data_IF_427551933484
#
_entry.id   IF_427551933484
#
_cell.length_a   1.000
_cell.length_b   1.000
_cell.length_c   1.000
_cell.angle_alpha   90.00
_cell.angle_beta   90.00
_cell.angle_gamma   90.00
#
_symmetry.space_group_name_H-M   'P 1'
#
loop_
_entity.id
_entity.type
_entity.pdbx_description
1 polymer ?
#
# COMPACT_ATOMS: atom_id res chain seq x y z
N UNK A 1 -51.87 -60.17 -17.20
CA UNK A 1 -52.31 -62.05 -17.00
C UNK A 1 -51.09 -62.95 -16.69
N UNK A 2 -51.18 -63.25 -15.44
CA UNK A 2 -51.65 -63.94 -14.99
C UNK A 2 -50.41 -65.54 -15.13
N UNK A 3 -49.92 -66.05 -14.55
CA UNK A 3 -49.52 -66.47 -12.98
C UNK A 3 -49.77 -68.31 -13.37
N UNK A 4 -49.04 -68.71 -12.43
CA UNK A 4 -49.08 -70.29 -12.07
C UNK A 4 -48.49 -71.74 -12.88
N UNK A 5 -48.22 -72.04 -12.51
CA UNK A 5 -48.04 -73.75 -11.76
C UNK A 5 -46.83 -73.65 -11.18
N UNK A 6 -47.04 -74.05 -9.78
CA UNK A 6 -45.89 -74.69 -9.15
C UNK A 6 -46.54 -75.79 -8.71
N UNK A 7 -45.95 -76.56 -7.85
CA UNK A 7 -45.53 -78.27 -7.15
C UNK A 7 -45.30 -79.68 -7.64
N UNK A 8 -44.37 -80.36 -7.61
CA UNK A 8 -44.20 -80.97 -6.08
C UNK A 8 -43.66 -81.82 -5.96
N UNK A 9 -42.48 -81.57 -4.80
CA UNK A 9 -41.96 -82.83 -4.19
C UNK A 9 -41.26 -84.61 -4.40
N UNK A 10 -40.86 -85.13 -3.64
CA UNK A 10 -40.51 -84.94 -2.86
C UNK A 10 -38.72 -85.66 -1.85
N UNK A 11 -38.64 -84.97 -0.56
CA UNK A 11 -38.28 -85.63 0.18
C UNK A 11 -36.72 -86.87 0.42
N UNK A 12 -36.43 -86.43 1.44
CA UNK A 12 -35.37 -87.60 2.94
C UNK A 12 -34.14 -87.99 2.13
N UNK A 13 -33.66 -87.85 2.39
CA UNK A 13 -32.83 -87.64 4.32
C UNK A 13 -31.87 -88.92 4.33
N UNK A 14 -30.71 -88.89 4.94
CA UNK A 14 -30.27 -89.29 6.15
C UNK A 14 -28.78 -89.42 6.29
N UNK A 15 -27.87 -88.85 6.96
CA UNK A 15 -26.98 -89.21 8.11
C UNK A 15 -26.10 -88.60 8.63
N UNK A 16 -26.19 -87.31 9.53
CA UNK A 16 -26.04 -87.98 10.95
C UNK A 16 -24.31 -87.97 11.19
N UNK A 17 -23.46 -87.45 12.59
CA UNK A 17 -23.69 -86.29 13.51
C UNK A 17 -22.65 -86.40 14.30
N UNK A 18 -22.33 -85.11 15.14
CA UNK A 18 -21.83 -84.81 16.02
C UNK A 18 -20.29 -84.22 15.97
N UNK A 19 -19.98 -83.02 16.86
CA UNK A 19 -20.85 -82.66 17.93
C UNK A 19 -20.30 -81.41 18.83
N UNK A 20 -20.54 -80.46 19.24
CA UNK A 20 -20.42 -79.84 20.28
C UNK A 20 -19.24 -78.82 20.21
N UNK A 21 -19.81 -77.63 20.45
CA UNK A 21 -19.19 -76.66 21.49
C UNK A 21 -18.73 -75.34 21.44
N UNK A 22 -19.48 -74.22 21.67
CA UNK A 22 -19.06 -72.83 21.76
C UNK A 22 -19.51 -71.88 21.32
N UNK A 23 -20.37 -71.47 22.65
CA UNK A 23 -20.54 -69.95 22.73
C UNK A 23 -20.92 -69.02 21.89
N UNK A 24 -22.29 -68.59 22.21
CA UNK A 24 -23.17 -67.78 22.13
C UNK A 24 -22.42 -66.44 22.78
N UNK A 25 -22.63 -65.16 21.98
CA UNK A 25 -22.28 -63.80 22.88
C UNK A 25 -20.92 -63.29 22.10
N UNK A 26 -21.33 -63.21 20.81
CA UNK A 26 -20.03 -61.81 20.46
C UNK A 26 -20.61 -61.22 19.41
N UNK A 27 -21.68 -60.83 19.22
CA UNK A 27 -22.09 -60.17 18.13
C UNK A 27 -22.16 -58.70 18.59
N UNK A 28 -21.76 -58.18 19.83
CA UNK A 28 -22.15 -56.47 19.89
C UNK A 28 -20.59 -56.23 20.33
N UNK A 29 -19.54 -56.31 19.53
CA UNK A 29 -18.21 -54.99 19.61
C UNK A 29 -17.22 -55.13 18.60
N UNK A 30 -17.74 -54.64 17.56
CA UNK A 30 -16.61 -54.65 16.43
C UNK A 30 -17.28 -53.31 15.56
N UNK A 31 -18.37 -52.83 15.93
CA UNK A 31 -18.82 -51.34 15.13
C UNK A 31 -17.78 -50.09 15.58
N UNK A 32 -16.50 -50.14 15.91
CA UNK A 32 -16.09 -49.15 16.33
C UNK A 32 -14.70 -49.26 15.80
N UNK A 33 -14.45 -49.45 14.04
CA UNK A 33 -12.71 -49.54 13.80
C UNK A 33 -13.08 -49.13 12.11
N UNK A 34 -14.41 -48.51 11.96
CA UNK A 34 -13.94 -48.41 10.31
C UNK A 34 -14.16 -47.17 10.15
N UNK A 35 -14.68 -46.39 11.24
CA UNK A 35 -14.80 -44.68 10.64
C UNK A 35 -13.61 -43.87 10.90
N UNK A 36 -12.26 -44.18 11.36
CA UNK A 36 -11.49 -43.47 11.08
C UNK A 36 -10.03 -44.00 10.55
N UNK A 37 -10.03 -44.77 9.63
CA UNK A 37 -9.14 -45.02 8.45
C UNK A 37 -9.70 -44.31 7.05
N UNK A 38 -10.80 -44.00 7.35
CA UNK A 38 -11.83 -43.72 5.88
C UNK A 38 -11.71 -41.94 5.71
N UNK A 39 -11.15 -41.82 6.96
CA UNK A 39 -11.18 -40.33 7.14
C UNK A 39 -9.69 -39.54 6.70
N UNK A 40 -8.64 -40.56 7.11
CA UNK A 40 -7.14 -40.37 6.71
C UNK A 40 -6.88 -40.83 5.45
N UNK A 41 -7.57 -41.32 4.42
CA UNK A 41 -7.56 -41.71 3.25
C UNK A 41 -7.88 -40.84 2.18
N UNK A 42 -8.47 -39.33 2.93
CA UNK A 42 -9.19 -38.71 1.89
C UNK A 42 -8.31 -36.92 1.90
N UNK A 43 -7.83 -37.60 3.28
CA UNK A 43 -6.76 -35.88 2.91
C UNK A 43 -5.83 -35.67 1.83
N UNK A 44 -6.14 -35.43 0.68
CA UNK A 44 -5.87 -34.92 -0.21
C UNK A 44 -5.57 -33.17 0.10
N UNK A 45 -4.71 -32.90 0.81
CA UNK A 45 -4.41 -31.82 1.18
C UNK A 45 -4.39 -30.51 -0.01
N UNK A 46 -5.75 -30.47 -0.32
CA UNK A 46 -5.67 -28.88 -0.83
C UNK A 46 -5.06 -28.29 0.38
N UNK A 47 -4.03 -27.68 0.47
CA UNK A 47 -4.12 -26.53 0.66
C UNK A 47 -4.93 -25.64 1.18
N UNK A 48 -5.79 -25.25 1.74
CA UNK A 48 -6.21 -23.61 1.26
C UNK A 48 -5.13 -23.10 0.52
N UNK A 49 -5.02 -23.01 -0.90
CA UNK A 49 -4.05 -22.01 -1.82
C UNK A 49 -5.14 -20.69 -0.81
N UNK A 50 -4.07 -20.18 -0.03
CA UNK A 50 -5.20 -18.75 0.51
C UNK A 50 -5.04 -18.25 -0.29
N UNK A 51 -6.88 -17.96 -0.49
CA UNK A 51 -7.72 -17.13 -1.05
C UNK A 51 -6.76 -15.43 -0.80
N UNK A 52 -5.38 -14.89 -0.99
CA UNK A 52 -5.29 -14.50 -1.08
C UNK A 52 -4.59 -13.97 -2.48
N UNK A 53 -4.98 -13.93 -3.42
CA UNK A 53 -5.72 -12.33 -3.40
C UNK A 53 -5.96 -11.39 -2.20
N UNK A 54 -5.61 -11.62 -1.41
CA UNK A 54 -5.75 -10.54 -0.67
C UNK A 54 -5.61 -9.15 -1.39
N UNK A 55 -6.64 -8.55 -1.99
CA UNK A 55 -6.43 -7.56 -3.11
C UNK A 55 -5.28 -6.41 -2.13
N UNK A 56 -4.67 -6.08 -2.47
CA UNK A 56 -3.30 -5.13 -2.22
C UNK A 56 -4.57 -4.20 -2.45
N UNK A 57 -4.82 -3.31 -1.17
CA UNK A 57 -5.23 -2.15 -0.93
C UNK A 57 -4.63 -1.37 -2.02
N UNK A 58 -5.70 -0.73 -3.26
CA UNK A 58 -5.27 -0.55 -4.51
C UNK A 58 -5.05 0.94 -3.87
N UNK A 59 -5.05 1.48 -3.26
CA UNK A 59 -4.64 3.01 -2.37
C UNK A 59 -3.15 2.64 -1.93
N UNK A 60 -2.70 1.35 -1.67
CA UNK A 60 -1.20 1.50 -1.07
C UNK A 60 -0.32 1.31 -2.28
N UNK A 61 0.80 1.70 -2.01
CA UNK A 61 2.03 1.50 -2.74
C UNK A 61 2.40 -0.11 -3.06
N UNK A 62 2.66 -0.72 -4.22
CA UNK A 62 3.66 -1.68 -4.43
C UNK A 62 4.20 -1.71 -5.61
N UNK A 63 5.38 -2.98 -5.81
CA UNK A 63 6.00 -3.56 -6.49
C UNK A 63 4.75 -3.03 -8.19
N UNK A 64 3.69 -4.09 -8.04
CA UNK A 64 3.03 -4.04 -9.37
C UNK A 64 2.24 -2.60 -9.35
N UNK A 65 2.09 -1.83 -8.26
CA UNK A 65 0.93 -0.55 -7.85
C UNK A 65 1.86 0.99 -7.66
N UNK A 66 2.92 1.23 -8.28
CA UNK A 66 3.69 2.29 -8.76
C UNK A 66 2.97 3.44 -8.60
N UNK A 67 2.82 3.89 -9.12
CA UNK A 67 1.82 5.57 -9.60
C UNK A 67 0.95 5.37 -8.79
N UNK A 68 1.33 7.14 -8.29
CA UNK A 68 0.46 7.68 -7.66
C UNK A 68 -0.13 8.74 -8.39
N UNK A 69 -1.33 8.79 -8.13
CA UNK A 69 -2.59 9.71 -8.82
C UNK A 69 -2.91 11.32 -7.64
N UNK A 70 -2.85 11.88 -8.50
CA UNK A 70 -3.31 13.06 -7.82
C UNK A 70 -4.26 13.97 -8.38
N UNK A 71 -5.60 14.10 -7.11
CA UNK A 71 -6.58 14.42 -7.24
C UNK A 71 -6.67 15.73 -6.56
N UNK A 72 -8.22 16.56 -6.40
CA UNK A 72 -8.40 17.74 -5.94
C UNK A 72 -9.75 17.94 -6.32
N UNK A 73 -10.39 19.11 -5.68
CA UNK A 73 -11.44 19.99 -6.00
C UNK A 73 -11.13 21.18 -7.03
N UNK A 74 -12.34 21.63 -7.81
CA UNK A 74 -12.10 22.51 -8.64
C UNK A 74 -11.63 23.86 -8.12
N UNK A 75 -11.43 24.54 -7.51
CA UNK A 75 -11.18 25.44 -6.65
C UNK A 75 -9.37 25.64 -6.23
N UNK A 76 -9.06 24.56 -6.25
CA UNK A 76 -7.31 23.99 -5.61
C UNK A 76 -7.10 24.05 -4.63
N UNK A 77 -8.07 23.97 -3.10
CA UNK A 77 -8.44 24.20 -1.62
C UNK A 77 -8.32 22.81 -1.25
N UNK A 78 -8.18 21.93 -1.86
CA UNK A 78 -8.13 20.72 -1.35
C UNK A 78 -7.30 19.63 -2.25
N UNK A 79 -6.02 19.50 -2.28
CA UNK A 79 -5.66 18.46 -3.06
C UNK A 79 -5.12 16.90 -2.19
N UNK A 80 -5.31 16.22 -2.99
CA UNK A 80 -4.51 14.59 -2.43
C UNK A 80 -4.43 13.51 -3.46
N UNK A 81 -3.66 12.51 -2.99
CA UNK A 81 -3.03 11.40 -3.66
C UNK A 81 -2.95 10.40 -3.08
N UNK A 82 -3.03 9.60 -4.15
CA UNK A 82 -3.16 7.57 -3.93
C UNK A 82 -2.82 6.98 -5.21
N UNK A 83 -2.22 5.91 -4.92
CA UNK A 83 -2.42 5.17 -5.81
C UNK A 83 -3.36 3.75 -7.13
N UNK A 84 -4.56 4.13 -6.40
CA UNK A 84 -5.45 3.86 -7.07
C UNK A 84 -6.37 4.84 -8.10
N UNK A 85 -5.88 3.99 -9.29
CA UNK A 85 -5.58 4.77 -10.38
C UNK A 85 -7.08 4.65 -10.89
N UNK A 86 -7.90 4.38 -10.50
CA UNK A 86 -9.77 3.73 -10.73
C UNK A 86 -10.49 4.75 -9.57
N UNK A 87 -9.97 5.50 -8.33
CA UNK A 87 -10.68 6.13 -7.70
C UNK A 87 -10.67 7.42 -7.87
N UNK A 88 -11.27 8.06 -8.70
CA UNK A 88 -11.70 9.64 -8.83
C UNK A 88 -12.40 10.33 -7.86
N UNK A 89 -13.25 9.36 -6.81
CA UNK A 89 -13.86 9.73 -5.92
C UNK A 89 -14.20 11.06 -4.88
N UNK A 90 -14.56 12.23 -4.98
CA UNK A 90 -14.30 13.60 -4.41
C UNK A 90 -14.01 14.31 -5.59
N UNK A 91 -13.00 14.03 -6.54
CA UNK A 91 -12.33 15.37 -7.52
C UNK A 91 -13.01 15.36 -7.98
N UNK A 92 -12.50 16.60 -8.35
CA UNK A 92 -13.10 17.87 -9.42
C UNK A 92 -13.57 16.75 -10.91
N UNK A 93 -15.27 16.96 -11.36
CA UNK A 93 -15.38 16.42 -12.50
C UNK A 93 -15.10 16.76 -14.01
N UNK A 94 -14.29 18.29 -13.78
CA UNK A 94 -13.45 18.59 -15.38
C UNK A 94 -12.29 18.06 -15.15
N UNK A 95 -11.69 17.61 -13.84
CA UNK A 95 -11.01 16.57 -14.13
C UNK A 95 -9.10 17.97 -13.76
N UNK A 96 -9.70 19.18 -13.27
CA UNK A 96 -8.92 20.19 -13.26
C UNK A 96 -9.48 20.65 -11.99
N UNK A 97 -8.36 22.05 -11.55
CA UNK A 97 -8.31 22.87 -10.29
C UNK A 97 -8.41 24.01 -10.83
N UNK A 98 -8.48 25.16 -10.37
CA UNK A 98 -8.56 26.48 -11.13
C UNK A 98 -8.69 27.20 -10.01
N UNK A 99 -7.82 28.67 -10.50
CA UNK A 99 -7.79 30.04 -9.47
C UNK A 99 -7.78 30.83 -10.54
N UNK A 100 -8.66 31.50 -10.59
CA UNK A 100 -8.57 32.88 -11.81
C UNK A 100 -8.12 34.34 -11.04
N UNK A 101 -7.76 35.59 -11.52
CA UNK A 101 -7.29 36.96 -11.01
C UNK A 101 -7.68 37.69 -11.73
N UNK A 102 -7.89 38.86 -11.09
CA UNK A 102 -8.31 40.09 -11.90
C UNK A 102 -6.87 40.64 -12.45
N UNK A 103 -7.47 41.06 -13.82
CA UNK A 103 -6.41 42.17 -14.73
C UNK A 103 -5.02 42.92 -13.63
N UNK A 104 -4.25 42.78 -13.69
CA UNK A 104 -3.16 43.43 -13.17
C UNK A 104 -2.77 43.24 -11.64
N UNK A 105 -3.67 42.13 -10.78
CA UNK A 105 -3.51 41.28 -9.34
C UNK A 105 -2.34 40.73 -10.11
N UNK A 106 -1.58 39.99 -8.46
CA UNK A 106 -0.79 38.78 -8.47
C UNK A 106 -1.60 37.97 -8.10
N UNK A 107 -1.64 36.97 -8.84
CA UNK A 107 -1.97 35.59 -8.55
C UNK A 107 -0.89 34.98 -7.46
N UNK A 108 -1.06 34.09 -6.44
CA UNK A 108 -0.29 33.19 -5.39
C UNK A 108 -1.33 31.59 -4.93
N UNK A 109 -0.41 31.03 -5.70
CA UNK A 109 -0.91 29.56 -5.78
C UNK A 109 0.26 28.64 -4.92
N UNK A 110 -0.18 28.31 -3.93
CA UNK A 110 0.36 27.55 -2.87
C UNK A 110 -0.56 26.70 -2.15
N UNK A 111 0.08 25.36 -2.53
CA UNK A 111 -1.10 24.02 -2.24
C UNK A 111 -0.15 23.07 -2.12
N UNK A 112 -0.44 22.15 -1.13
CA UNK A 112 -0.32 20.83 -1.11
C UNK A 112 -1.10 19.70 -1.24
N UNK A 113 -0.91 18.46 -1.98
CA UNK A 113 -1.22 17.04 -2.43
C UNK A 113 -0.88 16.51 -1.50
N UNK A 114 -1.41 15.87 -0.24
CA UNK A 114 -1.03 14.95 0.59
C UNK A 114 -1.69 13.52 0.47
N UNK A 115 -1.08 12.42 0.57
CA UNK A 115 -1.80 11.19 0.54
C UNK A 115 -2.75 10.83 1.85
N UNK A 116 -3.85 10.27 1.07
CA UNK A 116 -5.27 10.71 1.46
C UNK A 116 -5.30 9.69 2.58
N UNK A 117 -4.38 8.19 2.59
CA UNK A 117 -4.49 7.55 3.72
C UNK A 117 -3.03 7.75 4.14
N UNK A 118 -2.45 7.39 4.84
CA UNK A 118 -1.43 7.19 5.62
C UNK A 118 -0.89 5.46 4.89
N UNK A 119 0.40 5.71 4.69
CA UNK A 119 0.70 3.76 4.27
C UNK A 119 0.42 2.98 5.11
N UNK A 120 0.22 1.83 5.32
CA UNK A 120 -0.31 0.91 5.83
C UNK A 120 1.12 -0.27 6.01
N UNK A 121 2.08 0.33 5.28
CA UNK A 121 3.39 -0.69 5.49
C UNK A 121 4.69 0.33 4.66
N UNK A 122 5.96 0.37 5.42
CA UNK A 122 7.36 1.35 4.36
C UNK A 122 7.04 0.88 3.51
N UNK A 123 7.32 2.42 2.65
CA UNK A 123 7.50 2.52 1.55
C UNK A 123 9.04 1.91 1.28
N UNK A 124 9.67 1.01 0.24
CA UNK A 124 10.78 0.79 -0.05
C UNK A 124 11.23 1.10 -1.75
N UNK A 125 11.78 2.27 -1.72
CA UNK A 125 13.16 2.29 -3.21
C UNK A 125 13.67 1.72 -3.88
N UNK A 126 13.59 1.59 -4.99
CA UNK A 126 15.40 1.25 -5.39
C UNK A 126 16.13 2.52 -5.09
N UNK A 127 17.17 2.49 -4.58
CA UNK A 127 18.01 3.56 -4.50
C UNK A 127 19.02 4.07 -5.61
N UNK A 128 18.65 3.23 -6.63
CA UNK A 128 19.04 3.67 -8.02
C UNK A 128 18.21 4.17 -9.14
N UNK A 129 16.98 3.74 -7.99
CA UNK A 129 16.26 4.15 -9.46
C UNK A 129 15.71 5.78 -9.61
N UNK A 130 14.55 5.97 -10.61
CA UNK A 130 14.33 7.35 -11.27
C UNK A 130 12.67 7.69 -10.50
N UNK A 131 12.14 8.33 -9.11
CA UNK A 131 11.05 8.80 -9.08
C UNK A 131 11.07 10.10 -10.36
N UNK A 132 9.74 9.71 -11.49
CA UNK A 132 9.33 10.71 -12.41
C UNK A 132 7.80 10.86 -11.83
N UNK A 133 7.89 12.58 -11.94
CA UNK A 133 6.51 13.11 -11.81
C UNK A 133 5.99 13.82 -13.08
N UNK A 134 5.09 13.77 -13.46
CA UNK A 134 4.34 14.12 -14.56
C UNK A 134 2.86 14.76 -14.17
N UNK A 135 3.08 15.77 -14.69
CA UNK A 135 1.82 17.08 -14.41
C UNK A 135 1.70 17.57 -15.49
N UNK A 136 -0.05 18.33 -15.82
CA UNK A 136 -0.12 19.16 -16.67
C UNK A 136 -0.71 20.63 -16.49
N UNK A 137 -0.47 21.82 -16.32
CA UNK A 137 -0.81 22.64 -16.07
C UNK A 137 -1.44 23.90 -17.35
N UNK A 138 -2.28 24.56 -17.10
CA UNK A 138 -2.27 25.81 -17.95
C UNK A 138 -2.11 26.79 -17.55
N UNK A 139 -1.27 28.20 -17.64
CA UNK A 139 -1.11 29.54 -16.99
C UNK A 139 -1.54 30.70 -17.89
N UNK A 140 -2.27 31.30 -17.62
CA UNK A 140 -2.61 32.60 -18.41
C UNK A 140 -2.04 33.92 -17.18
N UNK A 141 -1.18 34.56 -17.54
CA UNK A 141 -0.68 35.66 -16.62
C UNK A 141 0.25 36.80 -17.72
N UNK A 142 0.58 37.63 -17.28
CA UNK A 142 1.80 38.78 -17.71
C UNK A 142 3.20 38.33 -18.15
N UNK A 143 3.76 38.56 -19.41
CA UNK A 143 4.62 37.77 -19.99
C UNK A 143 5.61 38.19 -18.91
N UNK A 144 6.25 39.44 -18.50
CA UNK A 144 6.93 39.73 -17.87
C UNK A 144 6.68 39.86 -16.12
N UNK A 145 7.82 40.25 -15.52
CA UNK A 145 7.53 40.01 -13.95
C UNK A 145 9.11 40.85 -13.66
N UNK A 146 8.41 42.48 -13.88
CA UNK A 146 9.47 43.25 -13.85
C UNK A 146 8.98 44.38 -12.87
N UNK A 147 8.47 44.56 -12.06
CA UNK A 147 8.17 45.41 -10.87
C UNK A 147 8.93 45.04 -9.82
N UNK A 148 9.50 46.32 -9.52
CA UNK A 148 10.03 45.63 -7.60
C UNK A 148 9.30 46.01 -6.76
N UNK A 149 8.05 45.81 -6.74
CA UNK A 149 7.43 45.37 -5.83
C UNK A 149 6.01 44.41 -6.13
N UNK A 150 6.74 43.52 -6.80
CA UNK A 150 5.97 42.22 -6.83
C UNK A 150 7.46 40.61 -6.50
N UNK A 151 6.94 40.56 -6.19
CA UNK A 151 7.66 39.30 -5.26
C UNK A 151 7.21 37.39 -6.67
N UNK A 152 7.85 37.22 -7.71
CA UNK A 152 7.46 36.37 -8.47
C UNK A 152 8.14 35.30 -8.43
N UNK A 153 7.70 34.35 -8.11
CA UNK A 153 7.73 32.54 -7.95
C UNK A 153 7.82 31.80 -9.10
N UNK A 154 8.64 31.39 -9.76
CA UNK A 154 8.16 30.71 -11.09
C UNK A 154 7.47 29.71 -10.83
N UNK A 155 6.93 28.54 -11.41
CA UNK A 155 6.64 27.69 -11.77
C UNK A 155 7.02 26.20 -10.65
N UNK A 156 7.12 26.13 -9.69
CA UNK A 156 7.83 25.27 -8.65
C UNK A 156 7.53 23.95 -8.03
N UNK A 157 7.77 23.03 -8.03
CA UNK A 157 7.25 21.70 -7.53
C UNK A 157 8.21 20.83 -6.39
N UNK A 158 7.70 20.90 -5.32
CA UNK A 158 8.09 20.47 -4.22
C UNK A 158 7.56 19.00 -3.68
N UNK A 159 9.14 17.79 -3.58
CA UNK A 159 8.63 16.35 -3.28
C UNK A 159 8.76 16.62 -1.59
N UNK A 160 8.01 16.31 -0.88
CA UNK A 160 7.99 16.14 0.27
C UNK A 160 7.94 14.47 0.97
N UNK A 161 8.67 14.38 2.04
CA UNK A 161 8.91 13.04 2.75
C UNK A 161 8.61 13.58 4.35
N UNK A 162 7.18 13.57 4.60
CA UNK A 162 6.90 13.93 5.89
C UNK A 162 6.76 15.55 5.88
N UNK A 163 7.72 16.36 6.76
CA UNK A 163 8.50 17.48 6.98
C UNK A 163 9.37 17.48 6.46
N UNK A 164 9.86 16.86 5.42
CA UNK A 164 11.44 16.92 5.25
C UNK A 164 11.36 17.12 3.60
N UNK A 165 11.63 18.30 3.23
CA UNK A 165 11.81 18.80 2.06
C UNK A 165 13.32 17.64 0.99
N UNK A 166 13.19 16.46 0.21
CA UNK A 166 13.59 15.71 -0.58
C UNK A 166 14.77 16.50 -1.76
N UNK A 167 13.55 17.57 -2.78
CA UNK A 167 14.05 17.83 -3.75
C UNK A 167 12.76 18.65 -4.10
N UNK A 168 13.44 20.07 -4.97
CA UNK A 168 12.42 20.64 -5.44
C UNK A 168 13.08 21.22 -6.84
N UNK A 169 11.77 21.91 -7.96
CA UNK A 169 12.41 21.83 -9.57
C UNK A 169 11.50 23.19 -9.51
N UNK A 170 12.29 23.98 -10.34
CA UNK A 170 11.43 25.11 -10.81
C UNK A 170 11.15 24.72 -12.12
N UNK A 171 10.58 25.49 -12.57
CA UNK A 171 9.90 25.60 -14.26
C UNK A 171 9.82 27.12 -14.81
N UNK A 172 10.87 27.94 -14.49
CA UNK A 172 10.99 29.18 -15.07
C UNK A 172 10.36 29.74 -16.59
N UNK A 173 10.50 28.89 -17.42
CA UNK A 173 10.18 29.03 -18.89
C UNK A 173 8.30 28.30 -19.23
N UNK A 174 7.86 28.32 -18.14
CA UNK A 174 6.42 27.85 -18.33
C UNK A 174 5.58 28.80 -19.35
N UNK A 175 4.80 28.27 -20.59
CA UNK A 175 4.05 29.38 -21.18
C UNK A 175 2.90 29.55 -20.35
N UNK A 176 2.59 30.54 -20.45
CA UNK A 176 1.78 32.26 -20.06
C UNK A 176 0.76 32.39 -20.51
N UNK A 177 0.28 31.74 -21.70
CA UNK A 177 -1.01 32.12 -22.56
C UNK A 177 -2.33 31.44 -22.69
N UNK A 178 -2.05 30.44 -21.70
CA UNK A 178 -3.36 29.44 -21.45
C UNK A 178 -3.54 28.39 -21.84
N UNK A 179 -2.15 27.77 -22.94
CA UNK A 179 -2.40 26.63 -23.50
C UNK A 179 -1.84 25.84 -22.60
N UNK A 180 -2.67 23.99 -22.80
CA UNK A 180 -2.06 23.36 -21.40
C UNK A 180 -0.71 22.49 -22.00
N UNK A 181 0.27 23.09 -20.23
CA UNK A 181 1.57 22.50 -21.22
C UNK A 181 1.72 21.02 -20.21
N UNK A 182 2.59 20.30 -20.71
CA UNK A 182 3.13 18.83 -19.93
C UNK A 182 4.26 19.01 -19.39
N UNK A 183 4.59 18.96 -17.94
CA UNK A 183 5.81 18.89 -17.26
C UNK A 183 6.06 17.75 -17.01
N UNK A 184 7.40 17.42 -16.90
CA UNK A 184 8.33 15.88 -16.33
C UNK A 184 9.36 16.16 -15.56
N UNK A 185 9.51 16.21 -14.68
CA UNK A 185 10.64 16.11 -13.17
C UNK A 185 10.93 14.64 -13.11
N UNK A 186 12.19 14.28 -13.64
CA UNK A 186 12.86 13.37 -13.36
C UNK A 186 13.83 13.51 -12.00
N UNK A 187 13.62 12.71 -10.92
CA UNK A 187 14.62 12.22 -9.67
C UNK A 187 14.95 11.29 -9.23
N UNK A 188 16.62 11.19 -9.75
CA UNK A 188 17.44 10.33 -8.92
C UNK A 188 17.11 9.79 -7.83
N UNK A 189 16.77 8.85 -7.46
CA UNK A 189 16.81 8.18 -6.16
C UNK A 189 18.46 7.86 -5.00
N UNK A 190 18.53 8.02 -4.38
CA UNK A 190 19.70 8.38 -3.10
C UNK A 190 19.02 6.99 -1.55
N UNK A 191 20.10 6.50 -1.09
CA UNK A 191 20.38 5.96 -0.24
C UNK A 191 18.91 6.55 1.13
N UNK A 192 19.26 8.22 1.24
CA UNK A 192 18.63 8.36 2.08
C UNK A 192 17.02 8.90 1.99
N UNK A 193 16.68 8.60 0.21
CA UNK A 193 15.25 8.43 -0.11
C UNK A 193 14.85 7.14 -0.52
N UNK A 194 15.48 6.00 -0.12
CA UNK A 194 15.39 4.92 -0.48
C UNK A 194 14.08 4.02 0.74
N UNK A 195 13.66 4.64 1.82
CA UNK A 195 12.52 3.96 2.74
C UNK A 195 11.91 5.14 3.37
N UNK A 196 10.53 5.04 2.89
CA UNK A 196 9.52 6.03 3.21
C UNK A 196 8.46 5.27 4.57
N UNK A 197 8.78 5.76 5.86
CA UNK A 197 7.80 5.11 6.72
C UNK A 197 6.66 5.76 7.08
N UNK A 198 6.23 4.66 7.33
CA UNK A 198 4.57 4.52 7.31
C UNK A 198 3.83 5.51 8.11
N UNK A 199 4.32 5.87 9.42
CA UNK A 199 3.92 6.77 10.37
C UNK A 199 3.84 8.18 10.28
N UNK A 200 5.11 8.72 9.59
CA UNK A 200 5.12 9.91 9.52
C UNK A 200 6.00 10.70 8.12
N UNK A 201 6.40 9.93 7.11
CA UNK A 201 6.82 10.09 5.94
C UNK A 201 6.43 9.74 4.96
N UNK A 202 4.70 10.11 4.93
CA UNK A 202 3.69 9.84 4.00
C UNK A 202 4.67 10.85 2.31
N UNK A 203 4.77 10.43 1.26
CA UNK A 203 4.82 11.67 -0.03
C UNK A 203 3.57 12.51 -0.02
N UNK A 204 4.33 13.97 -0.12
CA UNK A 204 3.32 15.29 -0.55
C UNK A 204 4.21 16.24 -1.45
N UNK A 205 3.24 16.66 -2.30
CA UNK A 205 3.86 17.37 -3.54
C UNK A 205 3.03 18.71 -3.41
N UNK A 206 3.77 19.57 -2.77
CA UNK A 206 3.99 21.42 -3.52
C UNK A 206 4.08 21.70 -4.42
N UNK A 207 3.21 22.54 -5.01
CA UNK A 207 2.77 23.23 -5.74
C UNK A 207 3.04 24.81 -5.70
N UNK A 208 3.82 25.65 -5.99
CA UNK A 208 4.16 27.16 -5.87
C UNK A 208 4.43 28.00 -6.91
N UNK A 209 3.74 28.91 -7.29
CA UNK A 209 3.00 29.80 -8.12
C UNK A 209 2.98 30.83 -8.45
N UNK A 210 3.77 32.23 -8.23
CA UNK A 210 3.57 33.61 -8.32
C UNK A 210 3.54 34.42 -9.21
N UNK A 211 2.67 34.94 -9.91
CA UNK A 211 3.01 35.98 -11.16
C UNK A 211 2.21 37.09 -11.27
N UNK A 212 2.67 38.23 -12.01
CA UNK A 212 1.11 39.18 -12.25
C UNK A 212 0.38 38.58 -13.05
N UNK A 213 -0.63 38.96 -13.09
CA UNK A 213 -1.89 39.22 -14.03
C UNK A 213 -1.25 40.47 -15.69
N UNK A 214 -1.86 39.72 -16.63
CA UNK A 214 -1.40 41.01 -17.79
C UNK A 214 -2.09 42.54 -16.87
N UNK A 215 -1.68 43.39 -17.35
CA UNK A 215 -1.37 45.16 -17.14
C UNK A 215 -1.39 45.76 -18.55
N UNK A 216 -2.28 45.29 -19.70
CA UNK A 216 -2.39 46.05 -20.63
C UNK A 216 -2.73 47.73 -20.71
N UNK A 217 -2.58 48.08 -22.08
CA UNK A 217 -2.87 49.86 -21.86
C UNK A 217 -4.57 49.56 -21.35
N UNK A 218 -4.54 50.92 -20.93
CA UNK A 218 -6.79 51.37 -20.42
C UNK A 218 -7.68 50.60 -21.47
N UNK A 219 -7.39 50.42 -22.46
CA UNK A 219 -8.59 49.93 -24.09
C UNK A 219 -8.11 48.16 -24.37
N UNK A 220 -7.27 47.68 -24.11
CA UNK A 220 -6.93 46.46 -24.38
C UNK A 220 -7.57 45.31 -23.88
N UNK A 221 -7.99 45.31 -22.33
CA UNK A 221 -8.69 44.66 -21.22
C UNK A 221 -9.70 44.96 -21.20
N UNK A 222 -10.17 46.26 -21.94
CA UNK A 222 -11.41 47.16 -21.69
C UNK A 222 -12.32 46.28 -22.95
N UNK A 223 -11.60 45.79 -24.18
CA UNK A 223 -12.17 44.37 -24.89
C UNK A 223 -11.99 43.30 -25.30
N UNK A 224 -11.18 43.00 -24.32
CA UNK A 224 -10.23 41.60 -24.44
C UNK A 224 -10.19 41.39 -23.01
N UNK A 225 -10.63 40.00 -23.05
CA UNK A 225 -10.32 39.24 -21.74
C UNK A 225 -8.91 39.27 -21.04
N UNK A 226 -8.64 39.66 -19.88
CA UNK A 226 -7.20 39.70 -19.24
C UNK A 226 -7.35 39.46 -17.81
N UNK A 227 -8.45 38.07 -17.74
CA UNK A 227 -8.48 38.00 -16.45
C UNK A 227 -7.55 36.75 -16.51
N UNK A 228 -6.62 36.64 -14.87
CA UNK A 228 -5.81 35.80 -14.99
C UNK A 228 -6.19 34.52 -14.41
N UNK A 229 -5.34 33.16 -15.08
CA UNK A 229 -5.15 32.07 -14.69
C UNK A 229 -4.35 31.09 -14.83
N UNK A 230 -4.78 30.39 -12.88
CA UNK A 230 -3.99 29.09 -13.04
C UNK A 230 -4.93 27.45 -13.11
N UNK A 231 -4.31 26.87 -13.70
CA UNK A 231 -5.03 25.36 -13.75
C UNK A 231 -4.41 24.25 -13.53
N UNK A 232 -4.25 23.41 -12.66
CA UNK A 232 -3.71 22.50 -12.61
C UNK A 232 -4.84 21.32 -12.64
N UNK A 233 -4.26 20.41 -13.36
CA UNK A 233 -4.50 19.00 -13.78
C UNK A 233 -4.71 18.09 -12.73
N UNK A 234 -5.50 17.02 -12.45
CA UNK A 234 -5.34 16.22 -11.92
C UNK A 234 -5.29 15.05 -12.91
N UNK A 235 -5.63 13.56 -12.27
CA UNK A 235 -5.65 12.24 -13.03
C UNK A 235 -6.80 11.46 -13.74
N UNK A 236 -7.88 12.35 -13.75
CA UNK A 236 -9.18 12.21 -14.28
C UNK A 236 -9.10 13.31 -15.36
N UNK A 237 -8.27 14.01 -15.54
CA UNK A 237 -8.66 14.68 -16.63
C UNK A 237 -9.20 14.53 -17.84
N UNK A 238 -10.04 15.40 -18.96
CA UNK A 238 -10.96 14.41 -19.93
C UNK A 238 -9.85 14.02 -21.17
N UNK A 239 -8.96 14.71 -21.07
CA UNK A 239 -7.16 14.62 -22.34
C UNK A 239 -7.06 13.58 -22.28
N UNK A 240 -6.97 12.73 -20.32
CA UNK A 240 -6.30 11.44 -20.81
C UNK A 240 -4.62 12.16 -21.00
N UNK A 241 -4.40 13.14 -20.27
CA UNK A 241 -3.03 13.49 -20.04
C UNK A 241 -2.47 12.59 -18.80
N UNK A 242 -1.21 12.34 -18.80
CA UNK A 242 -0.44 11.89 -17.55
C UNK A 242 0.08 12.85 -16.79
N UNK A 243 -1.10 12.37 -15.46
CA UNK A 243 -1.03 13.71 -14.24
C UNK A 243 -0.45 12.01 -12.95
N UNK A 244 0.56 12.04 -12.67
CA UNK A 244 1.31 11.15 -11.58
C UNK A 244 2.65 11.33 -10.89
N UNK A 245 2.53 10.53 -10.31
CA UNK A 245 4.07 10.14 -9.59
C UNK A 245 4.23 8.50 -9.78
N UNK A 246 5.16 8.59 -10.51
CA UNK A 246 6.16 7.24 -11.14
C UNK A 246 7.07 6.90 -10.01
N UNK A 247 6.92 6.00 -8.41
CA UNK A 247 7.92 5.45 -7.99
C UNK A 247 8.76 4.34 -8.05
N UNK A 248 9.73 4.35 -7.95
CA UNK A 248 10.65 2.98 -8.18
C UNK A 248 10.32 2.13 -7.34
N UNK A 249 9.50 1.50 -6.57
CA UNK A 249 8.92 0.62 -5.44
C UNK A 249 9.88 -0.60 -5.74
N UNK A 250 10.57 -1.47 -4.68
CA UNK A 250 10.98 -2.75 -5.08
C UNK A 250 10.21 -3.69 -3.60
N UNK A 251 10.57 -4.60 -3.21
CA UNK A 251 10.04 -5.48 -2.78
C UNK A 251 11.28 -5.67 -1.68
N UNK A 252 11.03 -5.05 -0.05
CA UNK A 252 12.15 -5.09 0.31
C UNK A 252 11.31 -5.88 1.65
N UNK A 253 11.70 -7.33 1.92
CA UNK A 253 11.76 -8.10 3.12
C UNK A 253 12.47 -7.22 4.30
N UNK A 254 11.58 -7.07 5.34
CA UNK A 254 12.28 -6.44 6.66
C UNK A 254 13.20 -7.81 7.09
N UNK A 255 14.16 -8.75 6.90
CA UNK A 255 14.86 -9.31 7.92
C UNK A 255 13.96 -9.05 9.29
N UNK A 256 13.21 -10.12 9.60
CA UNK A 256 12.36 -9.96 11.37
C UNK A 256 13.73 -10.06 11.96
N UNK A 257 13.23 -8.83 12.78
CA UNK A 257 14.30 -8.23 14.07
C UNK A 257 14.87 -9.49 14.81
N UNK A 258 16.23 -9.99 14.39
CA UNK A 258 16.72 -11.27 14.80
C UNK A 258 17.49 -10.52 15.80
N UNK A 259 16.71 -10.92 17.16
CA UNK A 259 16.95 -11.21 18.48
C UNK A 259 18.69 -11.78 18.60
N UNK A 260 19.41 -11.64 18.69
CA UNK A 260 20.35 -12.24 19.04
C UNK A 260 21.64 -13.42 18.25
N UNK A 261 22.48 -13.28 18.11
CA UNK A 261 23.34 -14.40 17.58
C UNK A 261 24.63 -13.95 16.83
N UNK A 262 25.34 -13.32 17.28
CA UNK A 262 27.25 -13.26 16.68
C UNK A 262 27.34 -14.47 15.84
N UNK A 263 27.99 -14.44 14.71
CA UNK A 263 28.20 -15.24 13.91
C UNK A 263 29.66 -14.90 12.92
N UNK A 264 30.90 -14.50 13.77
CA UNK A 264 32.00 -14.77 12.86
C UNK A 264 32.78 -15.65 13.37
N UNK A 265 32.98 -16.31 12.15
CA UNK A 265 34.23 -17.13 11.41
C UNK A 265 34.45 -18.23 12.71
N UNK A 266 34.52 -19.37 11.74
CA UNK A 266 34.93 -20.63 12.35
C UNK A 266 34.19 -22.31 11.85
N UNK A 267 34.93 -22.67 10.68
CA UNK A 267 35.38 -23.88 10.56
C UNK A 267 34.94 -25.43 11.45
N UNK A 268 34.84 -26.02 10.74
CA UNK A 268 34.45 -27.62 10.67
C UNK A 268 32.93 -27.31 11.98
N UNK A 269 32.09 -28.60 11.30
CA UNK A 269 32.03 -29.42 10.66
C UNK A 269 30.61 -30.17 10.52
N UNK A 270 30.77 -31.03 9.70
CA UNK A 270 29.75 -32.04 8.71
C UNK A 270 29.16 -32.48 10.09
N UNK A 271 27.76 -32.53 10.37
CA UNK A 271 26.83 -34.00 10.76
C UNK A 271 25.05 -33.91 10.90
N UNK A 272 24.44 -34.27 10.35
CA UNK A 272 23.62 -34.63 9.59
C UNK A 272 22.51 -34.54 11.20
N UNK A 273 21.30 -34.00 11.27
CA UNK A 273 19.66 -34.24 10.88
C UNK A 273 18.72 -33.13 11.06
N UNK A 274 17.65 -33.28 10.54
CA UNK A 274 16.24 -32.31 10.60
C UNK A 274 15.13 -33.07 11.74
N UNK A 275 14.97 -32.23 12.48
CA UNK A 275 14.13 -31.62 12.93
C UNK A 275 13.81 -32.66 14.24
N UNK A 276 14.27 -32.07 16.15
CA UNK A 276 13.56 -32.27 16.94
C UNK A 276 13.50 -31.20 18.06
N UNK A 277 12.28 -30.15 17.70
CA UNK A 277 12.09 -29.12 18.63
C UNK A 277 12.40 -30.15 20.73
N UNK A 278 13.34 -30.05 21.04
CA UNK A 278 13.28 -30.64 22.32
C UNK A 278 13.37 -28.99 23.39
N UNK A 279 11.89 -28.97 23.87
CA UNK A 279 11.69 -28.23 24.68
C UNK A 279 12.14 -28.84 26.19
N UNK A 280 13.20 -28.03 26.45
CA UNK A 280 14.13 -28.79 27.94
C UNK A 280 13.41 -27.42 29.42
N UNK A 281 12.90 -27.46 29.81
CA UNK A 281 12.37 -26.26 30.93
C UNK A 281 13.19 -26.65 32.18
N UNK A 282 13.70 -25.68 32.33
CA UNK A 282 14.16 -25.61 34.13
C UNK A 282 14.37 -24.17 34.12
N UNK A 283 14.09 -23.52 35.35
CA UNK A 283 13.39 -23.49 36.57
C UNK A 283 14.94 -23.53 37.63
N UNK A 284 14.67 -21.89 38.02
CA UNK A 284 14.84 -21.93 39.30
C UNK A 284 14.69 -20.29 39.40
N UNK A 285 13.29 -19.53 40.51
CA UNK A 285 13.24 -18.64 41.48
C UNK A 285 14.81 -18.13 41.94
N UNK A 286 15.42 -17.41 42.53
CA UNK A 286 16.12 -17.33 43.77
C UNK A 286 15.67 -16.00 44.20
N UNK A 287 15.18 -16.31 45.40
CA UNK A 287 14.64 -15.10 46.65
C UNK A 287 16.11 -14.90 47.24
N UNK A 288 16.56 -13.88 47.64
CA UNK A 288 17.68 -12.97 48.63
C UNK A 288 17.03 -12.11 49.75
N UNK A 289 16.41 -12.82 50.96
CA UNK A 289 16.28 -12.08 51.79
C UNK A 289 17.48 -11.62 52.96
N UNK A 290 17.68 -10.76 53.45
CA UNK A 290 18.29 -10.65 54.61
C UNK A 290 17.62 -9.49 55.22
N UNK A 291 17.08 -9.61 56.33
CA UNK A 291 17.23 -9.08 57.65
C UNK A 291 18.32 -9.45 58.86
N UNK A 292 18.34 -8.84 60.00
CA UNK A 292 17.56 -7.30 60.06
C UNK A 292 19.27 -7.49 60.99
N UNK A 293 18.99 -6.08 62.22
CA UNK A 293 19.47 -6.06 63.64
C UNK A 293 18.91 -4.47 63.97
N UNK A 294 17.70 -4.44 64.92
CA UNK A 294 17.23 -3.04 65.70
C UNK A 294 18.22 -2.95 66.60
N UNK A 295 18.64 -1.61 67.28
CA UNK A 295 18.58 -1.16 68.25
C UNK A 295 17.85 0.19 68.16
N UNK A 296 16.54 0.42 69.42
CA UNK A 296 16.00 1.55 69.58
C UNK A 296 16.60 2.64 70.95
N UNK A 297 15.77 3.70 70.16
CA UNK A 297 15.80 4.34 71.58
C UNK A 297 14.80 5.72 71.11
N UNK A 298 13.39 5.77 71.28
CA UNK A 298 12.58 6.74 71.37
C UNK A 298 13.41 7.82 72.04
N UNK A 299 12.77 9.74 72.74
CA UNK A 299 12.25 10.40 72.30
C UNK A 299 12.72 11.68 71.54
#
# INVERSE_FOLDING_TARGET
DFIDSIEGEPERSKSQTGEIGGEIMQAQRAARAFGLALLLALSTVAAPASAQDAVQDPKQPSVDNPHMHIWGDSGLNNCWTHFDGNDSAGSASEGYGEETFSTGQQVEVDFSCSMQENLKQDLYLDANGTITLEFVVAIYSADDCDDSSQECIPLTFTLMKGSTEIASQEFPNVNKNGDDESLQWNLNTNETMARWNKSIEEPEIQVQFSWPGYSGFLFECAVFDCEGEFRFYYSNNENNDTVEVNFPVINHTIPGEGGGGDGGIGDSVSDALPGFGLVAGIGALALAAVGASRFSREE
#
